data_IF_190850341568
#
_entry.id   IF_190850341568
#
_cell.length_a   1.000
_cell.length_b   1.000
_cell.length_c   1.000
_cell.angle_alpha   90.00
_cell.angle_beta   90.00
_cell.angle_gamma   90.00
#
_symmetry.space_group_name_H-M   'P 1'
#
loop_
_entity.id
_entity.type
_entity.pdbx_description
1 polymer ?
#
# COMPACT_ATOMS: atom_id res chain seq x y z
N UNK A 1 -13.21 -46.87 -29.18
CA UNK A 1 -13.90 -45.34 -29.79
C UNK A 1 -14.61 -44.97 -28.77
N UNK A 2 -14.12 -43.07 -28.18
CA UNK A 2 -15.01 -42.01 -27.83
C UNK A 2 -15.73 -42.62 -26.91
N UNK A 3 -15.77 -41.62 -25.33
CA UNK A 3 -15.90 -40.32 -25.77
C UNK A 3 -14.76 -39.75 -23.79
N UNK A 4 -13.66 -39.39 -24.04
CA UNK A 4 -13.88 -37.63 -23.59
C UNK A 4 -14.84 -37.02 -22.72
N UNK A 5 -14.04 -37.26 -21.28
CA UNK A 5 -14.65 -36.36 -20.25
C UNK A 5 -13.99 -35.26 -20.11
N UNK A 6 -13.58 -34.37 -20.89
CA UNK A 6 -13.39 -32.59 -20.12
C UNK A 6 -13.60 -32.56 -19.31
N UNK A 7 -12.55 -32.45 -18.88
CA UNK A 7 -12.18 -31.63 -17.09
C UNK A 7 -12.71 -30.06 -17.06
N UNK A 8 -13.41 -29.69 -17.14
CA UNK A 8 -13.99 -27.69 -17.11
C UNK A 8 -13.40 -27.28 -15.98
N UNK A 9 -11.80 -26.90 -15.62
CA UNK A 9 -11.74 -26.27 -14.65
C UNK A 9 -11.81 -24.99 -15.35
N UNK A 10 -12.95 -24.13 -14.84
CA UNK A 10 -13.49 -22.48 -15.10
C UNK A 10 -12.58 -21.55 -14.34
N UNK A 11 -11.43 -20.95 -14.78
CA UNK A 11 -10.62 -20.04 -14.33
C UNK A 11 -11.83 -18.94 -13.73
N UNK A 12 -11.02 -18.47 -12.53
CA UNK A 12 -11.55 -17.62 -12.28
C UNK A 12 -9.93 -16.93 -11.35
N UNK A 13 -9.38 -16.54 -12.08
CA UNK A 13 -7.90 -15.97 -11.71
C UNK A 13 -7.69 -14.76 -12.36
N UNK A 14 -8.76 -13.92 -12.09
CA UNK A 14 -8.75 -12.38 -12.62
C UNK A 14 -8.15 -11.43 -11.28
N UNK A 15 -8.22 -11.73 -9.86
CA UNK A 15 -8.03 -10.40 -8.93
C UNK A 15 -7.05 -10.61 -8.30
N UNK A 16 -6.44 -12.01 -8.77
CA UNK A 16 -5.67 -12.26 -7.56
C UNK A 16 -3.83 -11.37 -7.39
N UNK A 17 -3.48 -11.16 -8.97
CA UNK A 17 -2.27 -10.71 -9.30
C UNK A 17 -2.07 -8.87 -8.37
N UNK A 18 -2.99 -8.08 -8.54
CA UNK A 18 -2.89 -7.09 -7.56
C UNK A 18 -2.76 -7.16 -6.37
N UNK A 19 -3.49 -8.00 -5.43
CA UNK A 19 -2.97 -8.13 -4.49
C UNK A 19 -2.45 -8.94 -3.93
N UNK A 20 -1.52 -9.75 -4.96
CA UNK A 20 -0.25 -10.56 -4.59
C UNK A 20 1.11 -9.77 -4.86
N UNK A 21 0.68 -8.13 -5.75
CA UNK A 21 1.98 -7.84 -5.88
C UNK A 21 1.68 -6.89 -4.45
N UNK A 22 1.18 -6.63 -4.20
CA UNK A 22 0.80 -5.40 -2.75
C UNK A 22 1.21 -6.24 -1.37
N UNK A 23 0.76 -7.31 -1.14
CA UNK A 23 1.13 -8.53 0.07
C UNK A 23 2.85 -8.88 -0.05
N UNK A 24 3.44 -9.15 -1.21
CA UNK A 24 4.70 -9.10 -1.57
C UNK A 24 5.54 -8.12 -1.60
N UNK A 25 4.36 -6.83 -1.62
CA UNK A 25 5.74 -5.48 -1.24
C UNK A 25 5.65 -5.15 0.27
N UNK A 26 4.61 -5.58 1.16
CA UNK A 26 4.30 -5.22 2.20
C UNK A 26 5.30 -6.54 2.99
N UNK A 27 4.92 -7.45 2.44
CA UNK A 27 6.21 -9.03 3.14
C UNK A 27 7.67 -8.22 3.05
N UNK A 28 7.80 -7.77 2.12
CA UNK A 28 9.48 -7.74 1.85
C UNK A 28 10.26 -6.28 2.21
N UNK A 29 9.32 -5.69 2.69
CA UNK A 29 9.34 -4.20 3.68
C UNK A 29 9.60 -5.21 5.02
N UNK A 30 8.35 -6.09 5.54
CA UNK A 30 8.64 -6.36 7.18
C UNK A 30 9.69 -7.18 6.87
N UNK A 31 10.41 -8.19 6.04
CA UNK A 31 11.63 -9.06 6.41
C UNK A 31 12.68 -8.14 6.38
N UNK A 32 12.55 -6.59 6.08
CA UNK A 32 13.64 -5.43 5.87
C UNK A 32 13.62 -4.60 7.35
N UNK A 33 12.70 -5.15 8.34
CA UNK A 33 11.99 -4.57 9.42
C UNK A 33 11.81 -2.80 8.95
N UNK A 34 11.31 -2.75 7.28
CA UNK A 34 11.09 -1.00 6.96
C UNK A 34 9.80 -0.98 6.81
N UNK A 35 9.04 -0.22 8.05
CA UNK A 35 7.74 0.49 8.86
C UNK A 35 7.16 1.21 8.12
N UNK A 36 7.69 2.00 7.39
CA UNK A 36 7.94 3.57 7.01
C UNK A 36 6.59 3.76 6.11
N UNK A 37 5.78 4.14 6.81
CA UNK A 37 4.18 4.28 5.65
C UNK A 37 4.41 5.15 4.46
N UNK A 38 4.04 5.39 3.49
CA UNK A 38 4.01 6.46 2.07
C UNK A 38 3.44 7.45 2.52
N UNK A 39 4.11 8.66 2.26
CA UNK A 39 3.40 9.78 2.51
C UNK A 39 2.95 10.43 0.71
N UNK A 40 2.43 11.45 0.77
CA UNK A 40 2.36 12.30 -0.77
C UNK A 40 3.48 13.08 -0.12
N UNK A 41 4.50 13.49 -1.13
CA UNK A 41 5.74 14.38 -1.32
C UNK A 41 4.84 15.60 -1.11
N UNK A 42 4.70 16.89 -0.04
CA UNK A 42 4.83 18.25 -0.16
C UNK A 42 4.37 18.38 1.13
N UNK A 43 3.22 19.43 1.44
CA UNK A 43 2.80 19.84 2.36
C UNK A 43 1.84 18.84 3.14
N UNK A 44 2.52 19.04 4.80
CA UNK A 44 1.24 18.11 5.40
C UNK A 44 1.91 16.50 5.56
N UNK A 45 2.65 16.06 4.03
CA UNK A 45 3.17 14.41 4.57
C UNK A 45 1.67 13.71 4.24
N UNK A 46 0.84 13.89 3.85
CA UNK A 46 -0.34 13.13 4.36
C UNK A 46 -0.34 11.65 3.85
N UNK A 47 -0.45 10.41 4.63
CA UNK A 47 -0.49 9.56 4.21
C UNK A 47 -2.05 9.01 3.84
N UNK A 48 -1.80 8.50 2.85
CA UNK A 48 -3.29 7.66 2.50
C UNK A 48 -3.79 6.45 3.32
N UNK A 49 -5.04 6.47 3.47
CA UNK A 49 -5.72 5.15 3.94
C UNK A 49 -5.53 5.14 5.41
N UNK A 50 -5.28 6.47 5.93
CA UNK A 50 -4.86 6.87 7.06
C UNK A 50 -5.96 7.74 8.01
N UNK A 51 -6.76 7.47 9.15
CA UNK A 51 -7.80 8.80 9.44
C UNK A 51 -6.94 10.10 9.64
N UNK A 52 -7.60 11.18 9.14
CA UNK A 52 -6.69 12.48 9.65
C UNK A 52 -6.31 12.97 11.03
N UNK A 53 -6.93 12.38 12.15
CA UNK A 53 -6.69 12.38 13.10
C UNK A 53 -5.48 11.83 13.80
N UNK A 54 -5.01 10.60 13.04
CA UNK A 54 -4.43 9.31 13.48
C UNK A 54 -3.05 9.71 12.58
N UNK A 55 -3.47 10.42 11.20
CA UNK A 55 -2.13 10.46 10.86
C UNK A 55 -0.75 10.47 11.56
N UNK A 56 -0.74 12.16 12.30
CA UNK A 56 0.66 12.55 13.34
C UNK A 56 1.23 11.03 14.06
N UNK A 57 0.01 10.53 14.73
CA UNK A 57 0.37 9.28 15.60
C UNK A 57 1.16 8.56 14.43
N UNK A 58 0.73 7.96 13.57
CA UNK A 58 0.97 7.56 12.88
C UNK A 58 2.09 7.17 12.08
N UNK A 59 2.41 8.47 12.09
CA UNK A 59 3.82 8.86 11.26
C UNK A 59 4.97 9.04 12.14
N UNK A 60 4.54 9.46 13.29
CA UNK A 60 5.37 9.28 14.55
C UNK A 60 6.02 7.92 14.48
N UNK A 61 4.83 7.15 14.58
CA UNK A 61 5.54 5.68 15.28
C UNK A 61 5.82 4.88 14.31
N UNK A 62 5.43 4.99 13.00
CA UNK A 62 5.90 4.18 11.76
C UNK A 62 7.39 4.68 10.71
N UNK A 63 7.42 6.01 10.99
CA UNK A 63 8.35 6.59 10.49
C UNK A 63 7.44 7.03 9.06
N UNK A 64 8.12 7.55 8.14
CA UNK A 64 7.55 7.80 6.92
C UNK A 64 8.51 7.48 5.24
N UNK A 65 8.18 7.42 4.04
CA UNK A 65 8.64 7.03 2.76
C UNK A 65 7.90 8.04 1.93
N UNK A 66 9.03 7.89 0.87
CA UNK A 66 8.10 8.83 -0.42
C UNK A 66 7.96 7.84 -1.51
N UNK A 67 6.85 8.04 -2.62
CA UNK A 67 7.24 7.35 -3.96
C UNK A 67 7.59 8.44 -4.85
N UNK A 68 8.30 7.60 -5.77
CA UNK A 68 8.61 8.33 -6.63
C UNK A 68 7.44 8.92 -7.59
N UNK A 69 7.50 9.60 -8.00
CA UNK A 69 6.40 10.73 -8.88
C UNK A 69 4.65 10.80 -7.88
N UNK A 70 5.16 10.30 -6.75
CA UNK A 70 3.93 10.78 -5.91
C UNK A 70 4.08 12.33 -4.79
N UNK A 71 3.62 13.29 -5.69
CA UNK A 71 3.95 14.66 -5.20
C UNK A 71 2.53 15.34 -5.00
N UNK A 72 2.26 16.79 -4.40
CA UNK A 72 1.28 17.33 -3.97
C UNK A 72 1.47 18.07 -5.23
N UNK A 73 1.96 18.38 -6.74
CA UNK A 73 2.07 18.57 -7.96
C UNK A 73 1.55 17.75 -8.62
N UNK A 74 0.09 17.62 -9.35
CA UNK A 74 -0.48 16.75 -10.29
C UNK A 74 -0.73 17.86 -11.46
N UNK A 75 -0.31 17.18 -12.68
CA UNK A 75 -0.41 17.70 -13.40
C UNK A 75 -1.25 17.14 -14.23
N UNK A 76 -2.26 17.53 -15.26
CA UNK A 76 -3.12 17.29 -15.82
C UNK A 76 -3.16 15.86 -16.68
N UNK A 77 -2.59 15.68 -17.20
CA UNK A 77 -1.61 14.41 -17.94
C UNK A 77 -1.31 13.15 -17.07
N UNK A 78 -1.24 13.84 -15.46
CA UNK A 78 -0.49 12.73 -14.77
C UNK A 78 -1.75 12.47 -13.45
N UNK A 79 -2.76 12.79 -13.77
CA UNK A 79 -4.20 12.15 -12.65
C UNK A 79 -4.55 11.05 -12.42
N UNK A 80 -4.13 10.40 -13.55
CA UNK A 80 -4.49 9.11 -13.38
C UNK A 80 -3.56 8.29 -12.68
N UNK A 81 -2.06 8.06 -13.26
CA UNK A 81 -0.95 7.82 -12.36
C UNK A 81 -1.30 8.45 -11.00
N UNK A 82 -1.69 9.28 -10.53
CA UNK A 82 -1.16 9.76 -9.18
C UNK A 82 -2.47 9.16 -8.34
N UNK A 83 -3.64 8.78 -9.24
CA UNK A 83 -5.04 8.07 -8.57
C UNK A 83 -4.58 6.95 -8.28
N UNK A 84 -3.97 6.16 -8.81
CA UNK A 84 -3.34 4.50 -8.84
C UNK A 84 -1.69 4.72 -7.49
N UNK A 85 -0.99 5.51 -7.29
CA UNK A 85 -0.16 6.24 -6.39
C UNK A 85 -0.75 6.16 -4.72
N UNK A 86 -1.98 6.96 -5.26
CA UNK A 86 -2.61 7.11 -3.87
C UNK A 86 -3.64 5.92 -3.16
N UNK A 87 -3.81 5.21 -4.38
CA UNK A 87 -4.90 3.92 -4.02
C UNK A 87 -3.97 3.06 -3.41
N UNK A 88 -2.61 2.59 -3.73
CA UNK A 88 -1.67 1.59 -3.96
C UNK A 88 -0.91 2.30 -2.14
N UNK A 89 -0.65 3.32 -1.93
CA UNK A 89 -0.34 4.18 -0.98
C UNK A 89 -1.55 4.34 0.13
N UNK A 90 -2.46 4.00 -0.01
CA UNK A 90 -3.68 3.91 1.25
C UNK A 90 -3.61 2.48 1.60
N UNK A 91 -3.49 1.75 0.30
CA UNK A 91 -3.67 0.19 1.07
C UNK A 91 -2.69 -0.68 1.79
N UNK A 92 -1.25 0.06 1.15
CA UNK A 92 -0.37 -0.61 1.88
C UNK A 92 -0.27 0.40 2.93
N UNK A 93 -0.49 1.70 3.56
CA UNK A 93 -0.35 1.95 4.58
C UNK A 93 -1.32 1.36 5.74
N UNK A 94 -2.77 1.04 5.39
CA UNK A 94 -3.59 0.19 6.02
C UNK A 94 -2.64 -0.91 6.83
N UNK A 95 -2.29 -1.65 5.85
CA UNK A 95 -1.79 -3.21 6.16
C UNK A 95 -0.45 -2.73 7.55
N UNK A 96 0.16 -1.65 6.71
CA UNK A 96 1.60 -1.60 7.31
C UNK A 96 1.96 -1.03 9.06
N UNK A 97 0.76 -0.22 9.04
CA UNK A 97 -0.09 0.64 10.02
C UNK A 97 0.07 -0.61 11.32
N UNK A 98 -0.80 -1.75 11.26
CA UNK A 98 -0.66 -2.99 12.11
C UNK A 98 0.41 -3.58 12.80
N UNK A 99 1.69 -3.17 11.64
CA UNK A 99 3.36 -3.83 12.14
C UNK A 99 4.33 -2.93 13.03
N UNK A 100 3.76 -1.77 12.59
CA UNK A 100 4.74 -0.46 13.43
C UNK A 100 4.78 -0.49 14.83
N UNK A 101 6.03 -1.24 15.52
CA UNK A 101 6.41 -1.44 16.94
C UNK A 101 5.37 -0.05 17.62
N UNK A 102 5.23 -0.40 18.71
CA UNK A 102 4.69 0.68 19.82
C UNK A 102 6.08 1.87 19.71
N UNK A 103 6.01 3.15 19.77
CA UNK A 103 6.79 3.94 19.89
C UNK A 103 7.37 3.90 21.63
N UNK A 104 8.88 3.40 21.57
CA UNK A 104 9.11 2.86 22.85
C UNK A 104 9.45 3.93 23.84
N UNK A 105 8.60 3.88 25.26
CA UNK A 105 8.00 4.87 25.67
C UNK A 105 6.78 4.88 26.84
N UNK A 106 7.01 3.40 27.11
CA UNK A 106 5.99 3.25 28.58
C UNK A 106 5.12 2.42 28.28
N UNK A 107 4.77 1.03 28.43
CA UNK A 107 3.26 0.82 29.19
C UNK A 107 2.92 1.64 30.49
#
# INVERSE_FOLDING_TARGET
MRLAGVLLLTLLGGCQADADTLEQAVSASLARQDYRLIVRAGRGEVAPGIAADQQAAAKARCGVRYLDGFGDVIKPDQKEAHARLSAYAADYNRRMLAHCPPIDGKQ
#
